data_IF_845242932906
#
_entry.id   IF_845242932906
#
_cell.length_a   1.000
_cell.length_b   1.000
_cell.length_c   1.000
_cell.angle_alpha   90.00
_cell.angle_beta   90.00
_cell.angle_gamma   90.00
#
_symmetry.space_group_name_H-M   'P 1'
#
loop_
_entity.id
_entity.type
_entity.pdbx_description
1 polymer ?
#
# COMPACT_ATOMS: atom_id res chain seq x y z
N UNK A 1 32.00 -17.65 63.06
CA UNK A 1 30.79 -17.88 63.45
C UNK A 1 29.95 -16.59 62.55
N UNK A 2 28.99 -17.20 61.50
CA UNK A 2 28.59 -16.33 60.55
C UNK A 2 27.03 -16.09 61.11
N UNK A 3 27.25 -14.63 61.36
CA UNK A 3 25.60 -14.15 61.76
C UNK A 3 24.79 -14.12 60.90
N UNK A 4 23.62 -15.04 60.56
CA UNK A 4 22.96 -15.01 60.11
C UNK A 4 21.80 -13.62 60.27
N UNK A 5 21.48 -12.46 60.15
CA UNK A 5 21.20 -11.46 60.65
C UNK A 5 19.26 -11.96 59.92
N UNK A 6 18.27 -12.32 60.98
CA UNK A 6 17.05 -12.47 60.76
C UNK A 6 16.34 -11.39 59.57
N UNK A 7 15.94 -12.22 58.60
CA UNK A 7 14.81 -10.43 57.91
C UNK A 7 13.92 -9.83 58.95
N UNK A 8 14.38 -8.94 58.95
CA UNK A 8 13.76 -8.14 60.02
C UNK A 8 12.31 -7.48 59.95
N UNK A 9 11.49 -7.82 58.82
CA UNK A 9 10.70 -7.23 58.13
C UNK A 9 9.23 -7.98 57.31
N UNK A 10 9.19 -9.24 57.89
CA UNK A 10 8.64 -10.41 57.17
C UNK A 10 7.28 -9.28 56.79
N UNK A 11 6.77 -8.30 56.80
CA UNK A 11 5.65 -7.83 56.43
C UNK A 11 6.31 -6.97 54.98
N UNK A 12 7.06 -6.26 54.93
CA UNK A 12 7.47 -5.67 53.96
C UNK A 12 7.99 -6.16 52.92
N UNK A 13 8.81 -7.84 53.20
CA UNK A 13 8.63 -8.69 51.85
C UNK A 13 7.76 -9.42 51.62
N UNK A 14 6.24 -9.43 52.36
CA UNK A 14 5.04 -10.23 52.20
C UNK A 14 4.35 -9.17 50.84
N UNK A 15 4.95 -7.31 51.28
CA UNK A 15 4.24 -6.35 50.72
C UNK A 15 5.03 -6.38 49.27
N UNK A 16 5.74 -6.57 48.87
CA UNK A 16 6.73 -6.38 47.97
C UNK A 16 6.68 -7.64 46.65
N UNK A 17 6.51 -8.66 47.75
CA UNK A 17 5.66 -9.65 47.14
C UNK A 17 4.48 -9.78 46.33
N UNK A 18 3.79 -9.86 46.66
CA UNK A 18 2.02 -9.11 46.55
C UNK A 18 1.99 -8.25 45.26
N UNK A 19 3.08 -6.79 45.59
CA UNK A 19 3.19 -6.04 45.01
C UNK A 19 3.73 -6.73 43.39
N UNK A 20 5.05 -6.93 43.34
CA UNK A 20 5.81 -7.68 42.29
C UNK A 20 4.73 -9.02 41.57
N UNK A 21 3.85 -10.01 41.92
CA UNK A 21 3.29 -10.47 40.93
C UNK A 21 1.69 -9.66 41.09
N UNK A 22 1.30 -9.07 41.89
CA UNK A 22 -0.14 -7.88 41.24
C UNK A 22 0.60 -7.55 39.59
N UNK A 23 1.95 -7.08 39.74
CA UNK A 23 1.97 -6.12 38.41
C UNK A 23 2.68 -6.78 37.43
N UNK A 24 3.03 -8.13 38.02
CA UNK A 24 3.07 -9.31 36.51
C UNK A 24 2.42 -9.63 36.23
N UNK A 25 0.86 -9.90 37.14
CA UNK A 25 -0.16 -10.57 36.42
C UNK A 25 -0.63 -9.74 35.75
N UNK A 26 -0.42 -8.14 36.37
CA UNK A 26 -1.43 -7.24 35.09
C UNK A 26 -0.30 -7.16 33.75
N UNK A 27 0.72 -7.43 34.31
CA UNK A 27 1.75 -6.96 32.87
C UNK A 27 1.21 -8.34 31.77
N UNK A 28 1.64 -9.80 32.28
CA UNK A 28 0.56 -10.79 31.48
C UNK A 28 -0.61 -11.06 30.71
N UNK A 29 -1.43 -10.14 31.96
CA UNK A 29 -2.38 -9.98 31.52
C UNK A 29 -2.69 -8.96 29.90
N UNK A 30 -1.59 -8.03 30.61
CA UNK A 30 -2.13 -7.08 28.89
C UNK A 30 -1.49 -7.76 27.71
N UNK A 31 -0.47 -8.34 27.54
CA UNK A 31 0.67 -8.89 26.43
C UNK A 31 -0.39 -10.24 26.24
N UNK A 32 -1.03 -10.82 27.20
CA UNK A 32 -1.60 -11.75 26.56
C UNK A 32 -3.20 -12.11 26.12
N UNK A 33 -3.82 -10.71 26.86
CA UNK A 33 -5.01 -10.35 26.39
C UNK A 33 -4.77 -9.31 24.60
N UNK A 34 -5.60 -9.75 24.08
CA UNK A 34 -5.89 -9.01 22.41
C UNK A 34 -6.23 -7.66 22.80
N UNK A 35 -6.51 -6.99 24.15
CA UNK A 35 -6.63 -5.95 24.40
C UNK A 35 -5.40 -4.76 23.63
N UNK A 36 -4.06 -5.14 23.10
CA UNK A 36 -3.34 -4.35 22.43
C UNK A 36 -3.14 -3.95 21.16
N UNK A 37 -3.95 -5.71 20.72
CA UNK A 37 -4.70 -5.66 19.01
C UNK A 37 -5.49 -4.95 19.06
N UNK A 38 -6.39 -4.76 19.73
CA UNK A 38 -7.83 -4.08 19.42
C UNK A 38 -7.15 -2.59 19.69
N UNK A 39 -6.66 -2.07 20.68
CA UNK A 39 -5.73 -0.52 20.91
C UNK A 39 -5.17 -0.10 19.21
N UNK A 40 -3.84 -1.09 18.86
CA UNK A 40 -3.62 -0.82 17.94
C UNK A 40 -3.60 -1.27 16.63
N UNK A 41 -4.62 -1.79 16.31
CA UNK A 41 -5.48 -2.99 15.20
C UNK A 41 -5.73 -1.48 14.36
N UNK A 42 -5.68 -1.70 12.76
CA UNK A 42 -6.14 -0.25 11.91
C UNK A 42 -7.44 -0.01 11.76
N UNK A 43 -8.05 -0.98 12.52
CA UNK A 43 -9.55 -0.31 13.17
C UNK A 43 -9.50 0.85 14.36
N UNK A 44 -8.48 0.89 15.06
CA UNK A 44 -8.44 1.65 16.12
C UNK A 44 -7.80 2.70 15.86
N UNK A 45 -7.00 3.35 14.55
CA UNK A 45 -6.36 4.25 14.16
C UNK A 45 -7.31 5.33 14.28
N UNK A 46 -7.36 6.48 14.78
CA UNK A 46 -7.76 7.64 14.69
C UNK A 46 -8.27 8.20 13.04
N UNK A 47 -7.17 8.01 11.91
CA UNK A 47 -7.35 8.90 10.73
C UNK A 47 -7.68 7.60 10.00
N UNK A 48 -7.73 6.86 10.00
CA UNK A 48 -8.81 5.21 9.37
C UNK A 48 -9.42 4.56 9.77
N UNK A 49 -9.82 4.15 11.39
CA UNK A 49 -10.04 3.34 11.88
C UNK A 49 -11.60 3.24 11.26
N UNK A 50 -12.22 4.31 11.09
CA UNK A 50 -13.53 3.82 10.61
C UNK A 50 -13.61 3.58 9.04
N UNK A 51 -12.82 3.93 8.05
CA UNK A 51 -12.90 3.58 6.86
C UNK A 51 -12.48 2.20 6.52
N UNK A 52 -11.46 1.60 7.08
CA UNK A 52 -10.84 0.48 7.26
C UNK A 52 -12.06 -0.67 7.95
N UNK A 53 -12.97 -0.12 8.72
CA UNK A 53 -14.15 -0.83 9.06
C UNK A 53 -15.34 -0.93 7.86
N UNK A 54 -15.04 0.25 7.30
CA UNK A 54 -16.19 0.20 6.04
C UNK A 54 -15.48 -1.04 4.72
N UNK A 55 -14.01 -0.49 4.73
CA UNK A 55 -13.67 -1.68 4.08
C UNK A 55 -13.78 -2.65 3.95
N UNK A 56 -13.83 -3.39 5.29
CA UNK A 56 -13.93 -4.66 5.78
C UNK A 56 -15.35 -5.00 5.91
N UNK A 57 -16.06 -4.01 6.14
CA UNK A 57 -17.63 -4.63 5.38
C UNK A 57 -17.99 -4.79 3.85
N UNK A 58 -17.58 -3.72 3.12
CA UNK A 58 -17.84 -3.57 1.73
C UNK A 58 -16.85 -4.93 0.70
N UNK A 59 -15.24 -5.05 1.47
CA UNK A 59 -14.75 -5.87 0.60
C UNK A 59 -14.65 -7.11 1.02
N UNK A 60 -14.95 -7.35 2.41
CA UNK A 60 -14.33 -8.22 2.94
C UNK A 60 -13.03 -9.05 3.34
N UNK A 61 -13.34 -10.43 3.81
CA UNK A 61 -11.43 -10.65 3.84
C UNK A 61 -10.81 -11.24 2.96
N UNK A 62 -9.74 -11.34 2.97
CA UNK A 62 -8.72 -11.52 1.82
C UNK A 62 -8.21 -9.76 1.17
N UNK A 63 -8.29 -8.96 1.36
CA UNK A 63 -7.55 -7.61 0.70
C UNK A 63 -6.70 -8.49 -0.24
N UNK A 64 -6.56 -7.88 -1.32
CA UNK A 64 -5.72 -7.92 -2.13
C UNK A 64 -4.71 -6.49 -2.68
N UNK A 65 -5.21 -5.69 -2.87
CA UNK A 65 -4.81 -4.15 -2.61
C UNK A 65 -5.43 -3.61 -2.22
N UNK A 66 -4.56 -1.75 -1.91
CA UNK A 66 -5.31 -0.57 -0.49
C UNK A 66 -4.60 0.39 -1.39
N UNK A 67 -5.27 1.32 -1.73
CA UNK A 67 -4.77 2.57 -2.10
C UNK A 67 -5.51 4.21 -1.41
N UNK A 68 -5.11 4.88 -1.11
CA UNK A 68 -4.71 6.13 -0.78
C UNK A 68 -5.48 7.32 -1.67
N UNK A 69 -6.24 8.29 -1.03
CA UNK A 69 -6.41 8.99 -2.13
C UNK A 69 -5.11 10.16 -1.61
N UNK A 70 -4.90 10.83 -3.02
CA UNK A 70 -3.62 11.91 -2.44
C UNK A 70 -3.67 13.00 -1.46
N UNK A 71 -5.06 13.79 -1.09
CA UNK A 71 -5.57 14.26 -0.30
C UNK A 71 -5.84 13.42 1.45
N UNK A 72 -5.68 12.09 1.08
CA UNK A 72 -6.24 11.50 2.47
C UNK A 72 -7.62 11.57 3.00
N UNK A 73 -8.20 11.88 1.65
CA UNK A 73 -9.60 11.96 2.27
C UNK A 73 -10.76 11.01 2.01
N UNK A 74 -10.11 10.26 1.02
CA UNK A 74 -10.71 8.58 0.78
C UNK A 74 -9.85 7.14 1.24
N UNK A 75 -10.29 6.34 1.08
CA UNK A 75 -9.01 4.99 0.29
C UNK A 75 -9.85 3.69 -0.10
N UNK A 76 -9.50 3.20 -0.95
CA UNK A 76 -10.01 1.57 -1.64
C UNK A 76 -9.26 0.96 -1.44
N UNK A 77 -9.90 -0.25 -1.53
CA UNK A 77 -9.16 -1.68 -1.03
C UNK A 77 -10.00 -2.36 -2.16
N UNK A 78 -9.16 -3.01 -2.81
CA UNK A 78 -10.14 -4.35 -3.25
C UNK A 78 -9.68 -6.20 -2.95
N UNK A 79 -10.64 -6.87 -3.40
CA UNK A 79 -10.12 -8.60 -3.09
C UNK A 79 -10.40 -9.10 -4.67
N UNK A 80 -10.33 -10.25 -4.58
CA UNK A 80 -10.65 -11.75 -5.62
C UNK A 80 -12.16 -11.61 -5.62
N UNK A 81 -13.01 -11.07 -5.15
CA UNK A 81 -14.80 -10.48 -5.14
C UNK A 81 -15.19 -9.28 -5.39
N UNK A 82 -14.17 -8.23 -4.72
CA UNK A 82 -15.09 -6.66 -3.85
C UNK A 82 -13.81 -5.96 -4.75
N UNK A 83 -14.76 -4.57 -5.13
CA UNK A 83 -13.75 -3.18 -4.67
C UNK A 83 -14.63 -2.56 -4.20
N UNK A 84 -14.16 -1.60 -3.42
CA UNK A 84 -14.88 -0.21 -2.71
C UNK A 84 -13.96 0.60 -2.35
N UNK A 85 -14.83 2.05 -2.09
CA UNK A 85 -14.24 2.96 -2.18
C UNK A 85 -14.99 3.57 -0.66
N UNK A 86 -13.89 4.24 0.44
CA UNK A 86 -14.73 4.68 1.85
C UNK A 86 -13.96 5.98 1.96
N UNK A 87 -14.83 6.63 2.82
CA UNK A 87 -14.16 8.14 3.08
C UNK A 87 -13.80 7.81 4.31
N UNK A 88 -12.48 9.08 4.74
CA UNK A 88 -12.26 8.82 5.97
C UNK A 88 -12.82 9.34 6.98
N UNK A 89 -13.19 10.55 6.97
CA UNK A 89 -13.90 11.23 7.81
C UNK A 89 -14.87 10.40 8.91
N UNK A 90 -15.84 9.67 8.05
CA UNK A 90 -16.80 9.37 8.77
C UNK A 90 -17.46 7.60 8.34
N UNK A 91 -16.09 7.36 7.26
CA UNK A 91 -16.54 5.90 6.90
C UNK A 91 -17.30 5.27 6.27
N UNK A 92 -18.17 6.58 5.36
CA UNK A 92 -19.44 5.95 4.39
C UNK A 92 -18.83 5.50 3.94
N UNK A 93 -19.24 4.48 2.92
CA UNK A 93 -19.44 3.94 1.45
C UNK A 93 -19.54 4.72 0.51
N UNK A 94 -18.64 5.23 0.04
CA UNK A 94 -19.01 6.23 -1.73
C UNK A 94 -19.06 5.36 -3.02
N UNK A 95 -18.12 4.17 -2.91
CA UNK A 95 -18.88 3.66 -3.94
C UNK A 95 -18.29 2.06 -3.93
N UNK A 96 -18.96 0.79 -4.36
CA UNK A 96 -18.69 -0.42 -4.25
C UNK A 96 -18.57 -1.21 -6.01
N UNK A 97 -18.01 -2.13 -6.31
CA UNK A 97 -18.30 -2.96 -7.35
C UNK A 97 -18.39 -4.70 -6.60
N UNK A 98 -19.25 -5.02 -7.24
CA UNK A 98 -19.29 -6.63 -6.99
C UNK A 98 -18.33 -7.72 -7.72
N UNK A 99 -17.35 -7.29 -8.28
CA UNK A 99 -16.15 -7.33 -9.35
C UNK A 99 -14.88 -7.38 -8.62
N UNK A 100 -14.60 -8.12 -8.09
CA UNK A 100 -13.00 -8.11 -7.71
C UNK A 100 -11.87 -7.75 -8.63
N UNK A 101 -10.72 -6.93 -7.97
CA UNK A 101 -9.59 -6.63 -9.15
C UNK A 101 -8.63 -7.23 -8.25
N UNK A 102 -7.31 -7.19 -8.80
CA UNK A 102 -5.78 -7.59 -7.97
C UNK A 102 -5.07 -6.28 -7.73
N UNK A 103 -5.56 -5.17 -8.03
CA UNK A 103 -4.78 -3.67 -7.45
C UNK A 103 -5.98 -2.90 -7.92
N UNK A 104 -6.00 -1.87 -6.98
CA UNK A 104 -6.96 -0.67 -7.10
C UNK A 104 -5.30 0.79 -6.96
N UNK A 105 -5.92 1.73 -7.62
CA UNK A 105 -5.02 2.92 -7.31
C UNK A 105 -6.37 4.23 -7.16
N UNK A 106 -5.72 5.43 -7.05
CA UNK A 106 -6.47 6.70 -6.79
C UNK A 106 -5.76 7.58 -6.91
N UNK A 107 -6.33 8.02 -8.06
CA UNK A 107 -5.47 9.37 -9.15
C UNK A 107 -6.25 10.87 -8.14
N UNK A 108 -5.33 11.64 -8.63
CA UNK A 108 -5.69 13.40 -8.33
C UNK A 108 -7.22 13.76 -8.39
N UNK A 109 -7.67 13.21 -9.40
CA UNK A 109 -9.27 13.35 -9.21
C UNK A 109 -10.03 12.71 -8.72
N UNK A 110 -10.05 12.06 -7.88
CA UNK A 110 -10.06 10.74 -7.16
C UNK A 110 -11.11 9.05 -7.79
N UNK A 111 -10.48 9.29 -9.09
CA UNK A 111 -11.30 8.41 -9.33
C UNK A 111 -10.70 6.95 -9.01
N UNK A 112 -11.22 6.04 -8.94
CA UNK A 112 -10.68 4.70 -8.37
C UNK A 112 -10.36 3.72 -9.82
N UNK A 113 -8.99 3.52 -10.22
CA UNK A 113 -8.87 2.24 -11.20
C UNK A 113 -8.54 1.43 -10.73
N UNK A 114 -8.94 0.50 -11.36
CA UNK A 114 -9.11 -1.32 -10.87
C UNK A 114 -8.52 -1.89 -11.60
N UNK A 115 -7.42 -3.08 -11.83
CA UNK A 115 -6.78 -3.94 -12.86
C UNK A 115 -7.21 -4.98 -11.76
N UNK A 116 -7.95 -5.89 -13.30
CA UNK A 116 -8.73 -7.11 -13.03
C UNK A 116 -7.84 -8.38 -13.88
N UNK A 117 -6.78 -7.68 -14.33
CA UNK A 117 -5.80 -8.55 -14.98
C UNK A 117 -6.15 -8.99 -16.52
N UNK A 118 -6.26 -10.21 -16.70
CA UNK A 118 -7.29 -10.55 -17.95
C UNK A 118 -8.09 -9.55 -18.29
N UNK A 119 -8.65 -9.53 -17.38
CA UNK A 119 -10.37 -8.72 -17.79
C UNK A 119 -9.95 -7.14 -17.89
N UNK A 120 -8.51 -6.77 -17.40
CA UNK A 120 -8.20 -5.21 -17.82
C UNK A 120 -8.69 -4.42 -16.76
N UNK A 121 -8.07 -3.30 -17.63
CA UNK A 121 -8.57 -2.01 -16.51
C UNK A 121 -9.82 -1.44 -16.62
N UNK A 122 -10.77 -1.42 -15.54
CA UNK A 122 -11.96 -0.27 -15.50
C UNK A 122 -12.07 0.57 -14.21
N UNK A 123 -12.48 1.51 -14.08
CA UNK A 123 -13.11 2.58 -13.22
C UNK A 123 -14.03 1.74 -12.17
N UNK A 124 -13.86 1.87 -10.91
CA UNK A 124 -14.93 1.61 -9.89
C UNK A 124 -16.19 1.62 -10.10
N UNK A 125 -17.15 0.57 -10.56
CA UNK A 125 -18.48 1.27 -10.65
C UNK A 125 -18.90 1.35 -12.15
N UNK A 126 -17.82 1.41 -12.87
CA UNK A 126 -17.72 1.62 -14.68
C UNK A 126 -17.95 -0.45 -14.92
N UNK A 127 -19.17 -0.36 -16.27
CA UNK A 127 -19.38 -1.05 -16.86
C UNK A 127 -17.68 -1.60 -18.39
N UNK A 128 -17.30 -2.88 -18.22
CA UNK A 128 -16.34 -2.65 -19.52
C UNK A 128 -14.59 -2.25 -18.70
N UNK A 129 -14.10 -2.57 -19.54
CA UNK A 129 -12.53 -2.75 -19.28
C UNK A 129 -11.77 -2.07 -20.55
N UNK A 130 -10.62 -1.69 -20.23
CA UNK A 130 -9.23 -1.66 -21.25
C UNK A 130 -8.07 -2.34 -21.09
N UNK A 131 -7.90 -3.34 -22.04
CA UNK A 131 -6.73 -4.42 -22.37
C UNK A 131 -6.34 -4.97 -20.95
N UNK A 132 -5.74 -6.30 -21.04
CA UNK A 132 -4.93 -6.62 -20.34
C UNK A 132 -3.78 -6.10 -19.53
N UNK A 133 -3.48 -5.85 -18.11
CA UNK A 133 -2.93 -4.97 -17.52
C UNK A 133 -1.98 -5.95 -16.44
N UNK A 134 -0.79 -5.60 -16.47
CA UNK A 134 0.50 -6.06 -15.46
C UNK A 134 0.77 -5.46 -14.87
N UNK A 135 0.87 -4.03 -14.73
CA UNK A 135 0.89 -3.42 -13.72
C UNK A 135 -0.12 -2.55 -13.82
N UNK A 136 -0.11 -1.34 -12.43
CA UNK A 136 -1.15 -0.03 -12.29
C UNK A 136 -0.72 0.86 -11.33
N UNK A 137 -0.69 1.89 -11.69
CA UNK A 137 -0.36 2.92 -10.93
C UNK A 137 -1.16 3.96 -11.07
N UNK A 138 -1.50 4.72 -9.95
CA UNK A 138 -2.61 6.24 -10.23
C UNK A 138 -1.32 7.51 -10.24
N UNK A 139 -1.97 8.26 -10.92
CA UNK A 139 -0.91 9.82 -11.34
C UNK A 139 -1.95 10.86 -11.38
N UNK A 140 -1.20 12.21 -11.39
CA UNK A 140 -2.23 13.78 -10.91
C UNK A 140 -3.28 13.44 -11.59
N UNK A 141 -3.16 13.47 -12.80
CA UNK A 141 -4.31 13.72 -13.78
C UNK A 141 -5.36 11.95 -14.41
N UNK A 142 -4.51 10.93 -14.12
CA UNK A 142 -5.03 10.15 -14.24
C UNK A 142 -4.65 8.20 -13.56
N UNK A 143 -4.03 7.67 -14.87
CA UNK A 143 -3.80 6.15 -14.48
C UNK A 143 -2.67 5.88 -15.25
N UNK A 144 -1.64 5.26 -15.15
CA UNK A 144 -0.29 4.47 -16.08
C UNK A 144 -0.62 3.42 -15.70
N UNK A 145 -0.95 2.84 -16.55
CA UNK A 145 -0.82 1.45 -16.82
C UNK A 145 0.50 0.70 -17.94
N UNK A 146 0.70 -0.59 -17.61
CA UNK A 146 1.50 -1.33 -18.35
C UNK A 146 1.02 -2.36 -18.82
N UNK A 147 0.36 -2.35 -20.16
CA UNK A 147 0.02 -3.62 -20.66
C UNK A 147 0.72 -5.40 -20.47
N UNK A 148 0.29 -6.05 -20.80
CA UNK A 148 0.81 -7.81 -20.70
C UNK A 148 1.74 -7.78 -22.31
N UNK A 149 1.55 -7.12 -22.76
CA UNK A 149 2.23 -6.66 -24.62
C UNK A 149 3.63 -5.91 -23.98
N UNK A 150 3.63 -5.00 -22.98
CA UNK A 150 4.95 -4.52 -22.25
C UNK A 150 4.82 -3.26 -22.26
N UNK A 151 3.61 -2.51 -23.38
CA UNK A 151 3.36 -1.11 -23.44
C UNK A 151 2.99 -0.08 -22.06
N UNK A 152 3.69 0.94 -22.37
CA UNK A 152 3.22 1.99 -21.26
C UNK A 152 2.04 2.63 -21.55
N UNK A 153 0.81 3.27 -21.21
CA UNK A 153 -0.04 3.56 -21.35
C UNK A 153 -0.31 4.75 -20.29
N UNK A 154 -0.64 5.89 -20.41
CA UNK A 154 -1.46 6.76 -20.06
C UNK A 154 -2.45 6.97 -20.09
N UNK A 155 -3.37 7.49 -19.24
CA UNK A 155 -4.71 7.42 -19.29
C UNK A 155 -5.61 8.68 -18.44
N UNK A 156 -6.51 8.97 -18.67
CA UNK A 156 -7.00 9.89 -18.08
C UNK A 156 -8.70 9.40 -17.75
N UNK A 157 -9.13 9.12 -18.76
CA UNK A 157 -10.50 8.23 -18.11
C UNK A 157 -10.03 6.98 -19.26
N UNK A 158 -11.48 6.04 -18.95
CA UNK A 158 -11.52 4.42 -19.41
C UNK A 158 -11.41 4.21 -21.30
N UNK A 159 -11.61 5.23 -21.81
CA UNK A 159 -11.97 5.77 -23.09
C UNK A 159 -11.18 6.66 -23.75
N UNK A 160 -9.55 7.64 -22.79
CA UNK A 160 -9.00 8.29 -23.50
C UNK A 160 -7.70 7.83 -23.02
N UNK A 161 -6.99 6.98 -23.96
CA UNK A 161 -5.49 7.16 -23.88
C UNK A 161 -4.69 8.70 -24.60
N UNK A 162 -4.27 9.11 -23.04
CA UNK A 162 -3.85 10.48 -23.09
C UNK A 162 -2.41 9.99 -24.08
N UNK A 163 -1.59 9.00 -23.56
CA UNK A 163 -0.49 8.46 -24.27
C UNK A 163 0.28 7.14 -24.72
N UNK A 164 0.69 6.70 -25.16
CA UNK A 164 1.41 5.10 -25.59
C UNK A 164 3.20 5.69 -25.24
N UNK A 165 3.63 4.67 -25.37
CA UNK A 165 5.32 4.87 -25.12
C UNK A 165 5.06 3.44 -26.27
N UNK A 166 6.05 3.85 -27.61
CA UNK A 166 6.28 2.87 -28.11
C UNK A 166 7.38 1.34 -27.93
N UNK A 167 8.05 2.41 -26.99
CA UNK A 167 9.44 1.69 -26.23
C UNK A 167 8.55 0.20 -25.36
N UNK A 168 8.99 -1.14 -25.69
CA UNK A 168 8.50 -1.92 -24.36
C UNK A 168 9.17 -1.82 -23.16
N UNK A 169 8.52 -2.57 -22.57
CA UNK A 169 9.12 -2.21 -21.10
C UNK A 169 9.03 -4.26 -20.91
N UNK A 170 10.32 -4.57 -20.31
CA UNK A 170 9.82 -6.21 -20.03
C UNK A 170 8.80 -6.41 -19.09
N UNK A 171 8.33 -7.60 -19.15
CA UNK A 171 7.57 -7.92 -17.88
C UNK A 171 7.73 -9.20 -17.56
N UNK A 172 7.22 -9.11 -15.47
CA UNK A 172 6.80 -8.46 -14.82
C UNK A 172 7.26 -7.19 -14.73
N UNK A 173 6.64 -6.01 -14.53
CA UNK A 173 7.31 -4.66 -14.04
C UNK A 173 6.77 -4.29 -12.62
N UNK A 174 7.20 -3.74 -12.18
CA UNK A 174 6.64 -2.53 -11.26
C UNK A 174 6.54 -1.33 -11.83
N UNK A 175 5.21 -0.61 -11.25
CA UNK A 175 5.06 0.71 -11.35
C UNK A 175 5.00 1.69 -9.93
N UNK A 176 5.94 2.65 -10.18
CA UNK A 176 5.80 3.54 -8.84
C UNK A 176 5.70 4.76 -9.56
N UNK A 177 4.71 5.93 -8.79
CA UNK A 177 4.29 6.94 -8.66
C UNK A 177 4.88 8.18 -7.56
N UNK A 178 5.32 9.07 -7.97
CA UNK A 178 5.76 10.17 -7.32
C UNK A 178 5.12 10.78 -6.40
N UNK A 179 5.33 11.58 -5.56
CA UNK A 179 4.27 11.83 -4.33
C UNK A 179 3.63 13.23 -4.89
N UNK A 180 3.98 13.83 -6.19
CA UNK A 180 3.13 14.87 -6.57
C UNK A 180 2.30 13.86 -7.82
N UNK A 181 2.82 12.92 -7.95
CA UNK A 181 1.44 12.28 -9.47
C UNK A 181 2.25 12.52 -10.58
N UNK A 182 3.15 13.37 -10.93
CA UNK A 182 3.90 13.92 -11.82
C UNK A 182 4.80 13.27 -12.44
N UNK A 183 5.55 12.31 -11.81
CA UNK A 183 6.35 11.24 -12.36
C UNK A 183 5.97 9.80 -12.28
N UNK A 184 6.34 8.70 -13.07
CA UNK A 184 6.03 7.33 -13.14
C UNK A 184 8.01 6.99 -13.17
N UNK A 185 8.25 5.76 -12.19
CA UNK A 185 8.94 5.11 -12.33
C UNK A 185 8.52 3.49 -12.80
N UNK A 186 9.31 3.12 -13.49
CA UNK A 186 9.09 1.36 -14.18
C UNK A 186 10.15 1.07 -13.72
N UNK A 187 10.47 -0.48 -13.45
CA UNK A 187 11.23 -0.94 -12.88
C UNK A 187 10.65 -2.61 -13.23
N UNK A 188 11.84 -2.56 -13.76
CA UNK A 188 12.12 -4.02 -14.98
C UNK A 188 13.23 -4.53 -14.95
N UNK A 189 13.39 -5.95 -14.85
CA UNK A 189 15.07 -6.89 -14.82
C UNK A 189 15.86 -6.24 -14.02
N UNK A 190 15.88 -5.55 -13.04
CA UNK A 190 17.00 -4.87 -11.91
C UNK A 190 17.16 -3.12 -12.73
N UNK A 191 16.67 -2.64 -13.81
CA UNK A 191 16.64 -1.67 -14.35
C UNK A 191 15.80 -0.50 -13.87
N UNK A 192 15.84 0.57 -14.28
CA UNK A 192 14.78 1.26 -13.91
C UNK A 192 14.76 2.34 -14.84
N UNK A 193 13.36 3.29 -15.24
CA UNK A 193 13.07 4.04 -16.17
C UNK A 193 12.25 5.12 -15.29
N UNK A 194 12.40 6.09 -15.55
CA UNK A 194 11.58 7.20 -14.99
C UNK A 194 10.99 8.37 -16.63
N UNK A 195 9.76 8.46 -16.21
CA UNK A 195 9.28 9.23 -17.59
C UNK A 195 8.25 10.06 -16.75
N UNK A 196 7.92 11.43 -17.82
CA UNK A 196 6.19 11.99 -16.77
C UNK A 196 5.23 11.15 -17.41
N UNK A 197 4.35 11.27 -16.00
CA UNK A 197 3.35 10.12 -16.26
C UNK A 197 1.85 10.60 -17.12
N UNK A 198 1.87 11.78 -17.87
CA UNK A 198 0.89 12.12 -18.56
C UNK A 198 1.28 11.93 -19.85
N UNK A 199 2.57 12.21 -20.50
CA UNK A 199 3.35 12.26 -21.54
C UNK A 199 3.91 11.20 -22.06
N UNK A 200 4.72 10.22 -20.74
CA UNK A 200 5.34 8.90 -21.42
C UNK A 200 6.39 9.56 -21.91
N UNK A 201 6.68 10.77 -21.75
CA UNK A 201 7.89 11.74 -21.93
C UNK A 201 9.09 10.54 -21.30
N UNK A 202 10.19 9.82 -21.46
CA UNK A 202 11.64 9.36 -20.85
C UNK A 202 12.07 10.72 -20.33
N UNK A 203 12.82 10.42 -18.67
CA UNK A 203 13.15 11.81 -18.70
C UNK A 203 14.74 10.65 -18.21
N UNK A 204 14.81 9.51 -18.01
CA UNK A 204 15.85 8.61 -17.40
C UNK A 204 15.43 7.11 -17.78
N UNK A 205 16.68 6.42 -18.25
CA UNK A 205 16.85 4.63 -18.13
C UNK A 205 17.78 4.50 -18.15
N UNK A 206 17.95 3.51 -16.99
CA UNK A 206 19.10 2.65 -16.80
C UNK A 206 19.46 2.82 -15.14
N UNK A 207 20.06 2.03 -14.75
CA UNK A 207 20.90 1.92 -13.25
C UNK A 207 22.02 1.97 -12.91
N UNK A 208 22.43 2.41 -11.89
CA UNK A 208 23.98 2.42 -11.57
C UNK A 208 24.03 0.97 -11.32
N UNK A 209 22.87 -0.28 -11.11
CA UNK A 209 23.23 -1.48 -9.96
C UNK A 209 22.00 -2.48 -10.51
N UNK A 210 22.20 -3.42 -10.29
CA UNK A 210 20.66 -4.36 -10.26
C UNK A 210 19.73 -3.96 -9.33
N UNK A 211 18.85 -3.09 -9.68
CA UNK A 211 17.67 -2.82 -8.58
C UNK A 211 16.73 -3.65 -8.59
N UNK A 212 16.89 -4.16 -6.80
CA UNK A 212 15.27 -4.44 -6.29
C UNK A 212 14.35 -4.01 -6.06
N UNK A 213 14.35 -2.25 -5.21
CA UNK A 213 13.48 -2.13 -5.16
C UNK A 213 14.02 -0.75 -5.47
N UNK A 214 12.43 0.25 -5.57
CA UNK A 214 12.42 1.53 -5.61
C UNK A 214 11.50 2.64 -5.21
N UNK A 215 11.80 3.31 -4.40
CA UNK A 215 10.52 4.17 -3.41
C UNK A 215 11.10 5.52 -3.88
N UNK A 216 9.55 6.33 -3.77
CA UNK A 216 10.03 7.95 -4.47
C UNK A 216 9.87 8.22 -2.96
N UNK A 217 10.93 9.22 -2.38
CA UNK A 217 10.88 10.15 -1.64
C UNK A 217 9.28 10.73 -1.41
N UNK A 218 9.02 10.96 -0.32
CA UNK A 218 7.40 11.27 -0.10
C UNK A 218 7.79 13.15 -0.46
N UNK A 219 8.37 13.75 -0.23
CA UNK A 219 8.22 15.08 -0.56
C UNK A 219 9.12 15.66 -1.57
N UNK A 220 9.90 14.73 -1.71
CA UNK A 220 11.29 15.47 -3.37
C UNK A 220 10.87 14.48 -4.55
N UNK A 221 10.85 15.32 -5.52
CA UNK A 221 11.03 14.09 -6.68
C UNK A 221 12.11 13.73 -6.67
N UNK A 222 12.76 12.62 -5.83
CA UNK A 222 13.85 12.07 -5.84
C UNK A 222 13.86 10.16 -5.69
N UNK A 223 13.72 9.27 -6.57
CA UNK A 223 13.95 8.35 -6.53
C UNK A 223 14.85 7.66 -5.58
N UNK A 224 14.50 6.73 -4.63
CA UNK A 224 15.48 5.54 -3.73
C UNK A 224 15.70 4.54 -4.85
N UNK A 225 17.05 3.63 -5.01
CA UNK A 225 17.00 2.61 -5.07
C UNK A 225 18.14 1.56 -4.63
N UNK A 226 17.22 0.40 -4.49
CA UNK A 226 18.05 -0.24 -3.62
C UNK A 226 18.38 -1.75 -4.29
N UNK A 227 19.70 -1.56 -4.51
CA UNK A 227 20.49 -1.91 -5.08
C UNK A 227 20.56 -3.56 -4.60
N UNK A 228 20.32 -4.96 -5.30
CA UNK A 228 21.22 -6.01 -4.98
C UNK A 228 22.43 -5.92 -4.20
N UNK A 229 22.78 -6.68 -3.15
CA UNK A 229 23.94 -6.79 -2.55
C UNK A 229 25.13 -7.55 -4.00
N UNK A 230 26.34 -7.34 -4.19
CA UNK A 230 27.08 -8.67 -4.54
C UNK A 230 27.06 -9.65 -3.86
N UNK A 231 26.35 -10.63 -4.26
CA UNK A 231 26.46 -11.76 -3.13
C UNK A 231 27.95 -12.28 -3.70
N UNK A 232 28.83 -11.67 -2.68
CA UNK A 232 30.51 -12.44 -2.67
C UNK A 232 30.63 -13.44 -2.86
N UNK A 233 30.63 -14.02 -3.94
CA UNK A 233 31.55 -15.16 -4.61
C UNK A 233 32.94 -15.59 -3.92
N UNK A 234 32.38 -16.36 -2.80
CA UNK A 234 33.49 -17.13 -2.17
C UNK A 234 33.32 -18.50 -2.99
#
# INVERSE_FOLDING_TARGET
MVLRRPLQHPLLTFVLSLAVASTLGALLYFVTSSLPYFALGPVADPRFGRANACLMSAVGDGRLSFAVAPDGGAVAASSARASALCRVSDGALLASSPTGARGVAIDGAGRVWCDRGEAGLTLLGADGGMGATAALAASAEGAVALGTDGHLLALHGLDEVAAVQDERWPVPARLSVSGTGALVAVVAEGTVGVCEATTLRPLFRGSPCRVEEAAWHPTREELWLRCAGERGGT
#
